data_IF_005953986413
#
_entry.id   IF_005953986413
#
_cell.length_a   1.000
_cell.length_b   1.000
_cell.length_c   1.000
_cell.angle_alpha   90.00
_cell.angle_beta   90.00
_cell.angle_gamma   90.00
#
_symmetry.space_group_name_H-M   'P 1'
#
loop_
_entity.id
_entity.type
_entity.pdbx_description
1 polymer ?
#
# COMPACT_ATOMS: atom_id res chain seq x y z
N UNK A 1 59.12 -23.32 18.46
CA UNK A 1 58.45 -22.37 19.00
C UNK A 1 57.33 -23.66 19.35
N UNK A 2 56.95 -23.40 20.15
CA UNK A 2 55.97 -24.75 21.45
C UNK A 2 54.40 -24.69 20.95
N UNK A 3 53.82 -25.73 20.24
CA UNK A 3 52.61 -26.16 20.99
C UNK A 3 51.81 -25.43 20.82
N UNK A 4 50.05 -26.10 20.73
CA UNK A 4 49.72 -27.27 20.85
C UNK A 4 49.22 -27.91 20.23
N UNK A 5 48.00 -29.03 19.85
CA UNK A 5 47.43 -29.90 19.39
C UNK A 5 46.03 -29.59 20.16
N UNK A 6 45.26 -30.57 18.73
CA UNK A 6 43.76 -31.26 18.74
C UNK A 6 42.88 -31.32 20.19
N UNK A 7 41.57 -31.28 19.98
CA UNK A 7 41.07 -32.56 20.50
C UNK A 7 39.91 -32.46 19.76
N UNK A 8 39.32 -33.67 18.82
CA UNK A 8 37.69 -34.30 18.88
C UNK A 8 37.03 -34.50 19.93
N UNK A 9 35.72 -34.78 19.94
CA UNK A 9 34.67 -35.87 20.07
C UNK A 9 32.80 -34.69 20.46
N UNK A 10 32.54 -35.44 19.37
CA UNK A 10 31.75 -36.89 19.55
C UNK A 10 30.97 -36.84 20.95
N UNK A 11 29.57 -36.80 20.84
CA UNK A 11 28.27 -36.89 21.49
C UNK A 11 27.18 -37.32 20.89
N UNK A 12 27.33 -38.33 20.34
CA UNK A 12 25.94 -39.42 19.97
C UNK A 12 25.68 -39.93 20.76
N UNK A 13 24.24 -39.39 21.49
CA UNK A 13 23.38 -40.60 22.28
C UNK A 13 22.22 -40.61 21.34
N UNK A 14 22.36 -42.13 21.16
CA UNK A 14 21.15 -42.86 20.83
C UNK A 14 20.13 -43.00 22.01
N UNK A 15 19.24 -42.71 21.59
CA UNK A 15 17.52 -42.77 22.34
C UNK A 15 17.00 -44.05 21.69
N UNK A 16 16.52 -44.65 23.04
CA UNK A 16 16.15 -45.87 22.45
C UNK A 16 14.92 -46.03 22.09
N UNK A 17 13.93 -47.32 22.11
CA UNK A 17 12.24 -48.02 21.35
C UNK A 17 11.37 -47.26 22.11
N UNK A 18 9.81 -46.71 22.02
CA UNK A 18 8.86 -46.78 21.93
C UNK A 18 8.48 -47.27 23.22
N UNK A 19 7.20 -46.16 23.30
CA UNK A 19 5.43 -46.26 24.27
C UNK A 19 4.99 -45.26 23.47
N UNK A 20 3.68 -45.35 23.76
CA UNK A 20 2.53 -44.95 23.41
C UNK A 20 2.32 -43.01 22.93
N UNK A 21 1.25 -43.24 21.99
CA UNK A 21 0.08 -42.18 22.19
C UNK A 21 -0.23 -41.63 20.75
N UNK A 22 -1.06 -42.11 20.32
CA UNK A 22 -1.70 -41.41 18.64
C UNK A 22 -2.58 -40.35 19.28
N UNK A 23 -1.90 -39.09 19.58
CA UNK A 23 -2.32 -37.77 19.59
C UNK A 23 -2.74 -37.07 18.09
N UNK A 24 -4.11 -36.66 17.90
CA UNK A 24 -4.29 -36.06 16.91
C UNK A 24 -4.00 -34.96 16.64
N UNK A 25 -2.70 -34.72 16.18
CA UNK A 25 -2.23 -33.51 16.22
C UNK A 25 -3.16 -32.33 15.45
N UNK A 26 -3.79 -31.20 15.55
CA UNK A 26 -3.79 -30.04 14.59
C UNK A 26 -2.98 -30.02 14.24
N UNK A 27 -3.05 -30.13 12.65
CA UNK A 27 -2.22 -30.37 11.42
C UNK A 27 -3.00 -28.80 11.15
N UNK A 28 -1.91 -27.55 11.48
CA UNK A 28 -2.10 -26.49 10.95
C UNK A 28 -1.42 -26.01 9.71
N UNK A 29 -3.12 -26.24 8.88
CA UNK A 29 -2.54 -26.40 7.12
C UNK A 29 -2.50 -24.81 6.65
N UNK A 30 -0.55 -25.32 6.24
CA UNK A 30 0.43 -23.71 5.79
C UNK A 30 -0.56 -23.46 4.95
N UNK A 31 -1.06 -24.29 4.21
CA UNK A 31 -1.39 -23.83 2.77
C UNK A 31 -2.42 -22.93 2.86
N UNK A 32 -3.57 -23.21 3.97
CA UNK A 32 -4.75 -22.11 3.96
C UNK A 32 -4.09 -21.05 4.80
N UNK A 33 -2.56 -20.77 5.74
CA UNK A 33 -2.78 -19.50 6.41
C UNK A 33 -1.76 -18.92 5.39
N UNK A 34 -0.98 -19.68 4.77
CA UNK A 34 0.03 -18.34 2.69
C UNK A 34 -1.33 -18.44 2.29
N UNK A 35 -2.10 -18.92 2.00
CA UNK A 35 -3.78 -18.62 1.03
C UNK A 35 -4.22 -17.31 1.33
N UNK A 36 -4.59 -16.94 2.55
CA UNK A 36 -4.89 -16.22 2.93
C UNK A 36 -3.87 -14.79 3.29
N UNK A 37 -3.01 -14.60 3.55
CA UNK A 37 -1.71 -14.15 3.60
C UNK A 37 -1.90 -13.08 2.39
N UNK A 38 -1.96 -14.12 1.13
CA UNK A 38 -1.49 -13.86 -0.52
C UNK A 38 -2.92 -12.82 -0.54
N UNK A 39 -3.81 -13.30 -0.39
CA UNK A 39 -5.31 -12.75 -0.33
C UNK A 39 -5.64 -11.41 -0.03
N UNK A 40 -5.19 -11.13 1.55
CA UNK A 40 -4.93 -9.94 1.88
C UNK A 40 -3.99 -8.98 1.56
N UNK A 41 -3.02 -9.30 1.20
CA UNK A 41 -2.09 -8.69 0.40
C UNK A 41 -2.81 -8.29 -0.75
N UNK A 42 -2.90 -8.85 -1.48
CA UNK A 42 -3.18 -9.01 -2.70
C UNK A 42 -4.48 -7.73 -3.09
N UNK A 43 -5.65 -8.02 -1.67
CA UNK A 43 -6.79 -6.83 -1.56
C UNK A 43 -5.92 -5.56 -0.77
N UNK A 44 -4.81 -5.52 -0.43
CA UNK A 44 -4.45 -4.19 0.09
C UNK A 44 -3.84 -3.66 -1.35
N UNK A 45 -3.24 -4.13 -1.83
CA UNK A 45 -2.29 -4.09 -3.29
C UNK A 45 -3.22 -3.56 -4.24
N UNK A 46 -4.60 -3.83 -4.52
CA UNK A 46 -6.20 -2.99 -5.03
C UNK A 46 -6.01 -2.22 -4.54
N UNK A 47 -6.30 -1.48 -3.26
CA UNK A 47 -7.22 -0.46 -2.73
C UNK A 47 -5.98 0.49 -2.84
N UNK A 48 -4.40 0.34 -2.56
CA UNK A 48 -3.33 1.55 -3.05
C UNK A 48 -3.33 1.50 -4.06
N UNK A 49 -3.60 0.85 -5.37
CA UNK A 49 -3.87 0.99 -6.83
C UNK A 49 -5.07 2.04 -6.93
N UNK A 50 -5.88 2.03 -6.24
CA UNK A 50 -7.12 2.63 -6.18
C UNK A 50 -7.18 4.14 -5.90
N UNK A 51 -6.33 4.44 -4.79
CA UNK A 51 -5.87 5.57 -4.27
C UNK A 51 -4.69 6.42 -4.89
N UNK A 52 -3.76 5.68 -5.68
CA UNK A 52 -3.23 6.51 -6.49
C UNK A 52 -3.32 6.44 -7.86
N UNK A 53 -4.58 5.89 -8.25
CA UNK A 53 -5.20 6.63 -9.72
C UNK A 53 -6.10 7.78 -8.91
N UNK A 54 -6.75 7.67 -7.63
CA UNK A 54 -7.55 9.06 -7.56
C UNK A 54 -6.70 10.53 -7.09
N UNK A 55 -5.72 10.05 -6.94
CA UNK A 55 -4.74 11.47 -6.87
C UNK A 55 -4.12 11.66 -8.15
N UNK A 56 -3.87 10.48 -8.85
CA UNK A 56 -3.62 11.19 -10.32
C UNK A 56 -4.66 12.14 -11.17
N UNK A 57 -6.20 11.08 -10.68
CA UNK A 57 -7.12 12.10 -11.40
C UNK A 57 -7.50 13.31 -10.94
N UNK A 58 -7.02 13.42 -9.14
CA UNK A 58 -7.03 15.11 -8.88
C UNK A 58 -6.11 15.61 -9.49
N UNK A 59 -5.07 15.24 -9.51
CA UNK A 59 -3.82 15.98 -9.83
C UNK A 59 -4.29 16.68 -11.61
N UNK A 60 -4.51 15.73 -12.07
CA UNK A 60 -4.75 15.64 -13.31
C UNK A 60 -6.53 16.82 -13.53
N UNK A 61 -6.63 17.33 -13.01
CA UNK A 61 -7.91 17.98 -12.49
C UNK A 61 -7.65 19.38 -12.23
N UNK A 62 -6.99 19.62 -11.38
CA UNK A 62 -6.13 20.37 -10.77
C UNK A 62 -5.38 20.94 -11.51
N UNK A 63 -4.12 20.71 -12.42
CA UNK A 63 -3.74 20.73 -13.77
C UNK A 63 -4.78 21.95 -14.75
N UNK A 64 -5.55 21.08 -15.04
CA UNK A 64 -6.81 21.26 -16.60
C UNK A 64 -7.09 22.83 -16.08
N UNK A 65 -7.73 23.12 -14.88
CA UNK A 65 -8.14 23.82 -14.05
C UNK A 65 -7.46 25.24 -13.47
N UNK A 66 -5.90 24.50 -13.48
CA UNK A 66 -4.94 26.10 -13.39
C UNK A 66 -4.00 25.87 -14.68
N UNK A 67 -4.27 26.49 -15.94
CA UNK A 67 -3.67 26.08 -17.04
C UNK A 67 -1.86 26.95 -16.69
N UNK A 68 -1.77 27.83 -16.10
CA UNK A 68 -0.82 29.01 -15.53
C UNK A 68 0.05 27.91 -14.64
N UNK A 69 -0.70 27.16 -13.99
CA UNK A 69 -0.06 26.19 -12.78
C UNK A 69 0.81 25.02 -13.88
N UNK A 70 0.46 24.30 -14.28
CA UNK A 70 0.54 23.81 -15.44
C UNK A 70 1.83 23.93 -16.13
N UNK A 71 1.63 25.19 -16.86
CA UNK A 71 3.19 25.45 -17.66
C UNK A 71 4.16 25.99 -16.72
N UNK A 72 3.71 26.63 -15.27
CA UNK A 72 4.70 26.90 -14.59
C UNK A 72 5.51 25.20 -13.99
N UNK A 73 4.73 23.98 -14.02
CA UNK A 73 5.17 22.85 -13.87
C UNK A 73 5.81 22.41 -14.89
N UNK A 74 5.69 23.08 -16.77
CA UNK A 74 6.19 22.51 -17.64
C UNK A 74 5.40 21.82 -18.74
N UNK A 75 4.16 21.51 -18.01
CA UNK A 75 2.73 21.22 -19.05
C UNK A 75 2.27 21.97 -20.18
N UNK A 76 2.23 21.79 -21.20
CA UNK A 76 1.79 23.28 -21.78
C UNK A 76 0.56 22.24 -22.56
N UNK A 77 0.36 21.82 -22.32
CA UNK A 77 -1.10 20.98 -22.51
C UNK A 77 -2.36 21.66 -22.54
N UNK A 78 -2.71 22.79 -21.73
CA UNK A 78 -3.22 24.09 -21.65
C UNK A 78 -2.95 25.56 -21.99
N UNK A 79 -1.75 25.75 -22.12
CA UNK A 79 -1.35 26.80 -22.50
C UNK A 79 -1.52 27.85 -23.31
N UNK A 80 -3.03 27.70 -23.87
CA UNK A 80 -3.75 28.46 -24.99
C UNK A 80 -4.96 29.27 -24.03
N UNK A 81 -4.79 28.38 -22.62
CA UNK A 81 -5.73 28.78 -21.66
C UNK A 81 -5.52 30.00 -20.36
N UNK A 82 -6.73 30.44 -19.70
CA UNK A 82 -6.69 31.32 -18.35
C UNK A 82 -7.28 30.63 -16.95
N UNK A 83 -7.25 30.49 -16.03
CA UNK A 83 -8.15 30.13 -15.01
C UNK A 83 -9.38 31.07 -14.82
N UNK A 84 -10.12 30.03 -14.97
CA UNK A 84 -11.89 30.91 -15.07
C UNK A 84 -12.31 31.19 -13.57
N UNK A 85 -12.22 32.72 -13.29
CA UNK A 85 -12.69 32.91 -11.71
C UNK A 85 -14.23 33.14 -11.66
N UNK A 86 -15.20 32.73 -12.75
CA UNK A 86 -16.48 32.95 -12.55
C UNK A 86 -17.41 32.18 -11.53
N UNK A 87 -18.41 32.66 -11.10
CA UNK A 87 -18.92 31.80 -9.45
C UNK A 87 -19.34 30.72 -10.09
N UNK A 88 -20.32 30.41 -11.48
CA UNK A 88 -20.11 29.02 -12.22
C UNK A 88 -18.88 28.33 -11.83
N UNK A 89 -17.81 28.66 -12.25
CA UNK A 89 -16.71 27.63 -12.54
C UNK A 89 -16.69 27.42 -11.12
N UNK A 90 -16.73 28.50 -10.12
CA UNK A 90 -16.04 28.10 -8.53
C UNK A 90 -16.83 26.79 -7.88
N UNK A 91 -18.27 27.28 -8.35
CA UNK A 91 -19.36 26.03 -7.97
C UNK A 91 -19.47 24.80 -8.52
N UNK A 92 -18.84 24.94 -9.70
CA UNK A 92 -18.24 23.48 -10.51
C UNK A 92 -16.98 22.93 -9.58
N UNK A 93 -16.51 23.49 -9.67
CA UNK A 93 -14.94 22.99 -8.42
C UNK A 93 -15.01 22.94 -7.07
N UNK A 94 -16.22 23.20 -6.56
CA UNK A 94 -16.39 23.20 -5.36
C UNK A 94 -17.39 22.09 -5.22
N UNK A 95 -18.15 21.21 -6.29
CA UNK A 95 -18.62 19.89 -6.56
C UNK A 95 -17.31 18.97 -6.72
N UNK A 96 -16.66 19.55 -7.49
CA UNK A 96 -15.54 18.22 -7.54
C UNK A 96 -15.15 18.44 -6.63
N UNK A 97 -14.34 18.78 -5.65
CA UNK A 97 -13.56 18.69 -4.35
C UNK A 97 -14.10 17.94 -3.44
N UNK A 98 -15.83 18.26 -3.80
CA UNK A 98 -16.36 17.40 -2.96
C UNK A 98 -16.99 16.33 -2.94
N UNK A 99 -16.97 15.64 -4.41
CA UNK A 99 -17.10 14.53 -4.50
C UNK A 99 -15.56 13.97 -4.80
N UNK A 100 -14.30 14.39 -5.24
CA UNK A 100 -13.01 13.85 -4.71
C UNK A 100 -13.03 13.61 -3.13
N UNK A 101 -13.35 14.51 -1.78
CA UNK A 101 -13.40 13.87 -0.93
C UNK A 101 -13.84 12.66 -0.28
N UNK A 102 -15.12 12.53 -0.46
CA UNK A 102 -16.36 11.20 -0.47
C UNK A 102 -15.22 10.19 -1.13
N UNK A 103 -15.00 10.28 -2.27
CA UNK A 103 -14.17 9.21 -2.67
C UNK A 103 -12.61 8.72 -2.44
N UNK A 104 -12.19 9.58 -1.40
CA UNK A 104 -10.80 9.59 -1.07
C UNK A 104 -11.31 8.59 0.47
N UNK A 105 -12.21 9.10 1.26
CA UNK A 105 -12.76 8.77 2.36
C UNK A 105 -13.76 7.61 2.29
N UNK A 106 -13.63 6.94 1.40
CA UNK A 106 -14.52 5.58 0.98
C UNK A 106 -13.31 4.76 0.60
N UNK A 107 -12.57 4.84 0.33
CA UNK A 107 -10.70 3.92 0.69
C UNK A 107 -10.48 3.78 1.87
N UNK A 108 -10.73 2.25 2.30
CA UNK A 108 -10.25 1.88 3.15
C UNK A 108 -8.54 1.47 3.31
N UNK A 109 -7.80 2.35 4.67
CA UNK A 109 -6.20 1.75 4.58
C UNK A 109 -6.18 1.22 5.53
N UNK A 110 -6.77 0.61 6.10
CA UNK A 110 -6.43 -1.03 6.79
C UNK A 110 -5.01 -1.42 6.19
N UNK A 111 -4.35 -1.38 6.84
CA UNK A 111 -3.37 -2.41 6.48
C UNK A 111 -2.08 -2.03 5.48
N UNK A 112 -2.60 -0.42 5.10
CA UNK A 112 -1.83 0.36 4.40
C UNK A 112 -0.42 0.53 5.15
N UNK A 113 0.47 1.10 4.36
CA UNK A 113 1.99 1.31 4.29
C UNK A 113 2.04 2.76 5.11
N UNK A 114 2.54 3.62 5.95
CA UNK A 114 2.99 4.28 6.36
C UNK A 114 2.78 5.59 5.37
N UNK A 115 3.28 5.63 4.25
CA UNK A 115 3.46 6.34 2.95
C UNK A 115 1.85 6.26 2.44
N UNK A 116 1.64 5.26 1.95
CA UNK A 116 -0.05 5.32 1.59
C UNK A 116 -0.85 5.35 2.28
N UNK A 117 -0.97 5.76 3.80
CA UNK A 117 -1.56 6.20 4.78
C UNK A 117 -1.41 7.84 4.97
N UNK A 118 -0.01 8.15 4.38
CA UNK A 118 0.41 9.41 4.76
C UNK A 118 -0.51 10.36 3.78
N UNK A 119 -0.19 9.88 2.36
CA UNK A 119 -1.12 10.17 0.83
C UNK A 119 -2.38 10.44 1.20
N UNK A 120 -3.03 9.65 1.70
CA UNK A 120 -4.63 9.82 2.00
C UNK A 120 -4.94 10.44 2.92
N UNK A 121 -4.31 10.65 4.12
CA UNK A 121 -4.31 11.81 4.93
C UNK A 121 -3.83 13.14 4.47
N UNK A 122 -3.20 13.45 3.45
CA UNK A 122 -3.14 14.77 3.35
C UNK A 122 -4.61 14.90 2.09
N UNK A 123 -5.47 14.17 1.72
CA UNK A 123 -6.84 14.39 0.85
C UNK A 123 -7.61 14.55 1.70
N UNK A 124 -7.99 14.37 3.33
CA UNK A 124 -9.28 13.67 3.98
C UNK A 124 -8.93 15.44 4.84
#
# INVERSE_FOLDING_TARGET
MKNRTLHFACISVLFWMSHSSNAATPEINTNTIEKSQSKQKSDISVRVKALNQLLQEQWEYTLKNSPETATVLGDLRYNDRWTEFSKTQIEKDKKSTQNFLKRFEAIDSTGFSATDQLNKDLMI
#
